data_IF_327436048652
#
_entry.id   IF_327436048652
#
_cell.length_a   1.000
_cell.length_b   1.000
_cell.length_c   1.000
_cell.angle_alpha   90.00
_cell.angle_beta   90.00
_cell.angle_gamma   90.00
#
_symmetry.space_group_name_H-M   'P 1'
#
loop_
_entity.id
_entity.type
_entity.pdbx_description
1 polymer ?
#
# COMPACT_ATOMS: atom_id res chain seq x y z
N UNK A 1 -1.93 17.57 -5.37
CA UNK A 1 -0.97 16.55 -5.55
C UNK A 1 0.59 16.32 -4.77
N UNK A 2 0.27 15.53 -3.78
CA UNK A 2 1.58 15.39 -2.81
C UNK A 2 2.36 14.00 -3.91
N UNK A 3 3.71 14.44 -3.68
CA UNK A 3 4.82 13.80 -4.08
C UNK A 3 5.87 13.06 -2.98
N UNK A 4 5.94 12.02 -3.04
CA UNK A 4 6.84 11.37 -1.92
C UNK A 4 8.23 10.82 -2.33
N UNK A 5 8.90 11.55 -2.06
CA UNK A 5 10.43 11.03 -2.68
C UNK A 5 10.65 10.13 -1.37
N UNK A 6 11.03 8.78 -1.74
CA UNK A 6 11.72 7.87 -0.83
C UNK A 6 13.06 8.60 -0.06
N UNK A 7 13.47 8.55 0.54
CA UNK A 7 14.47 9.01 1.58
C UNK A 7 16.35 8.11 0.54
N UNK A 8 16.74 9.19 -0.20
CA UNK A 8 17.60 8.41 -1.00
C UNK A 8 18.62 7.25 -0.50
N UNK A 9 18.76 6.10 -0.60
CA UNK A 9 19.53 5.16 -0.61
C UNK A 9 20.35 5.54 -2.26
N UNK A 10 21.47 5.72 -1.18
CA UNK A 10 23.25 5.44 -2.25
C UNK A 10 22.95 5.10 -3.15
N UNK A 11 22.99 5.36 -4.76
CA UNK A 11 23.34 4.51 -5.69
C UNK A 11 24.12 3.84 -5.82
N UNK A 12 23.81 2.19 -5.32
CA UNK A 12 24.79 1.08 -5.74
C UNK A 12 24.70 1.23 -7.41
N UNK A 13 25.96 1.09 -8.00
CA UNK A 13 25.96 1.25 -9.50
C UNK A 13 25.24 -0.07 -9.90
N UNK A 14 24.31 -0.39 -10.63
CA UNK A 14 24.34 -1.70 -11.81
C UNK A 14 23.75 -1.02 -13.00
N UNK A 15 24.63 -1.57 -13.74
CA UNK A 15 24.35 -0.82 -15.52
C UNK A 15 23.15 -1.78 -16.08
N UNK A 16 22.16 -1.19 -16.43
CA UNK A 16 20.83 -1.76 -17.09
C UNK A 16 21.27 -1.73 -18.63
N UNK A 17 21.57 -2.96 -19.34
CA UNK A 17 21.00 -2.92 -20.67
C UNK A 17 19.72 -2.61 -20.98
N UNK A 18 19.75 -2.36 -22.58
CA UNK A 18 18.67 -1.45 -23.62
C UNK A 18 17.81 -2.75 -23.48
N UNK A 19 16.57 -2.88 -22.98
CA UNK A 19 15.47 -3.00 -23.45
C UNK A 19 14.26 -2.33 -24.20
N UNK A 20 13.93 -2.78 -25.17
CA UNK A 20 12.85 -1.88 -26.24
C UNK A 20 11.46 -1.71 -25.72
N UNK A 21 10.79 -0.95 -25.47
CA UNK A 21 9.37 -0.75 -25.44
C UNK A 21 8.57 -0.64 -26.16
N UNK A 22 7.82 -1.49 -26.23
CA UNK A 22 6.46 -1.45 -27.15
C UNK A 22 5.36 -0.75 -26.36
N UNK A 23 4.57 0.27 -26.95
CA UNK A 23 3.75 0.98 -26.25
C UNK A 23 2.28 0.44 -26.83
N UNK A 24 1.20 -0.38 -26.12
CA UNK A 24 0.28 -0.66 -26.26
C UNK A 24 -0.75 0.46 -25.82
N UNK A 25 -1.70 1.05 -26.93
CA UNK A 25 -2.73 2.29 -26.90
C UNK A 25 -4.01 1.69 -26.92
N UNK A 26 -4.26 1.95 -25.67
CA UNK A 26 -5.82 1.60 -25.33
C UNK A 26 -6.18 2.42 -23.79
N UNK A 27 -7.05 3.37 -23.98
CA UNK A 27 -8.01 4.50 -23.12
C UNK A 27 -8.45 3.66 -21.99
N UNK A 28 -8.23 3.50 -21.12
CA UNK A 28 -8.61 3.59 -19.98
C UNK A 28 -8.17 4.32 -18.49
N UNK A 29 -8.91 5.06 -17.67
CA UNK A 29 -8.21 5.67 -16.55
C UNK A 29 -7.60 5.23 -15.60
N UNK A 30 -6.90 4.41 -16.36
CA UNK A 30 -6.23 3.60 -15.23
C UNK A 30 -4.70 4.46 -15.24
N UNK A 31 -4.26 4.34 -13.92
CA UNK A 31 -3.08 5.24 -13.37
C UNK A 31 -1.54 3.69 -14.30
N UNK A 32 -1.23 5.13 -15.40
CA UNK A 32 0.18 4.50 -16.19
C UNK A 32 1.13 4.56 -15.16
N UNK A 33 1.96 3.31 -15.42
CA UNK A 33 3.12 2.94 -14.73
C UNK A 33 4.40 3.64 -15.93
N UNK A 34 4.57 4.81 -15.89
CA UNK A 34 5.63 5.50 -17.08
C UNK A 34 6.69 4.86 -16.25
N UNK A 35 7.65 3.90 -17.04
CA UNK A 35 9.07 3.45 -16.69
C UNK A 35 9.49 4.65 -17.51
N UNK A 36 10.42 5.43 -16.96
CA UNK A 36 11.06 6.08 -17.76
C UNK A 36 12.57 6.40 -16.91
N UNK A 37 13.57 5.80 -18.00
CA UNK A 37 15.31 6.24 -17.08
C UNK A 37 15.50 4.82 -15.71
N UNK A 38 14.69 4.30 -15.73
CA UNK A 38 14.86 2.99 -14.31
C UNK A 38 14.56 3.04 -13.64
N UNK A 39 13.51 4.30 -13.11
CA UNK A 39 12.90 4.33 -11.58
C UNK A 39 11.23 4.40 -12.67
N UNK A 40 10.47 3.79 -11.75
CA UNK A 40 8.60 3.73 -11.89
C UNK A 40 8.25 4.63 -10.99
N UNK A 41 7.44 5.31 -11.86
CA UNK A 41 6.67 6.31 -11.19
C UNK A 41 5.00 5.57 -10.72
N UNK A 42 5.03 5.76 -9.51
CA UNK A 42 3.51 5.15 -9.08
C UNK A 42 2.97 6.19 -9.06
N UNK A 43 1.61 6.56 -9.55
CA UNK A 43 0.45 6.90 -9.08
C UNK A 43 -0.68 6.50 -8.55
N UNK A 44 -1.33 7.20 -7.60
CA UNK A 44 -2.63 6.91 -7.29
C UNK A 44 -3.44 7.67 -6.08
N UNK A 45 -4.20 7.68 -5.82
CA UNK A 45 -5.10 8.02 -4.57
C UNK A 45 -5.10 7.85 -3.19
N UNK A 46 -5.17 8.56 -2.41
CA UNK A 46 -5.11 8.18 -0.99
C UNK A 46 -6.41 7.50 -0.44
N UNK A 47 -5.93 6.66 -0.11
CA UNK A 47 -6.97 5.88 0.89
C UNK A 47 -6.51 5.98 2.64
N UNK A 48 -7.49 6.34 3.12
CA UNK A 48 -7.00 7.04 4.71
C UNK A 48 -7.32 6.13 5.84
N UNK A 49 -6.61 5.65 7.10
CA UNK A 49 -7.55 4.86 8.25
C UNK A 49 -7.13 6.25 8.67
N UNK A 50 -8.90 6.75 8.99
CA UNK A 50 -8.99 7.71 10.35
C UNK A 50 -9.27 6.72 11.70
N UNK A 51 -9.05 7.69 12.70
CA UNK A 51 -9.01 7.23 13.83
C UNK A 51 -10.49 7.56 14.35
N UNK A 52 -11.50 6.51 14.74
CA UNK A 52 -12.94 6.62 14.53
C UNK A 52 -13.23 7.46 16.03
N UNK A 53 -12.08 6.77 16.81
CA UNK A 53 -12.58 8.06 18.89
C UNK A 53 -12.17 9.28 18.37
N UNK A 54 -12.56 9.92 17.22
CA UNK A 54 -12.33 11.32 16.85
C UNK A 54 -13.54 11.85 16.12
N UNK A 55 -14.81 11.56 16.38
CA UNK A 55 -15.64 11.76 15.47
C UNK A 55 -16.31 13.49 15.37
N UNK A 56 -16.78 13.51 14.16
CA UNK A 56 -16.63 14.80 13.49
C UNK A 56 -16.11 15.49 13.69
N UNK A 57 -14.68 15.05 13.17
CA UNK A 57 -13.85 15.82 12.36
C UNK A 57 -13.78 14.72 10.71
N UNK A 58 -14.00 15.35 9.98
CA UNK A 58 -13.54 15.06 8.74
C UNK A 58 -11.68 14.60 8.13
N UNK A 59 -11.25 15.44 9.08
CA UNK A 59 -9.67 15.67 9.27
C UNK A 59 -9.26 15.53 10.07
N UNK A 60 -9.72 14.72 10.78
CA UNK A 60 -9.37 13.99 12.44
C UNK A 60 -8.03 13.59 12.28
N UNK A 61 -7.36 12.77 13.01
CA UNK A 61 -6.36 11.98 13.36
C UNK A 61 -6.24 10.83 12.46
N UNK A 62 -5.06 10.10 12.12
CA UNK A 62 -4.83 9.38 11.29
C UNK A 62 -5.09 7.86 12.07
N UNK A 63 -5.01 6.49 11.65
CA UNK A 63 -5.01 5.91 12.78
C UNK A 63 -3.99 5.27 13.30
N UNK A 64 -3.46 5.11 14.14
CA UNK A 64 -2.05 4.68 14.96
C UNK A 64 -2.56 2.98 15.31
N UNK A 65 -1.46 2.22 15.14
CA UNK A 65 -1.46 0.91 15.84
C UNK A 65 -2.20 -0.01 15.20
N UNK A 66 -2.03 0.07 13.90
CA UNK A 66 -2.87 -0.72 13.01
C UNK A 66 -2.19 -2.47 13.37
N UNK A 67 -2.64 -3.17 13.76
CA UNK A 67 -1.91 -4.23 13.97
C UNK A 67 -2.17 -5.62 12.55
N UNK A 68 -1.63 -6.57 12.93
CA UNK A 68 -1.54 -7.40 11.72
C UNK A 68 -3.29 -8.45 11.52
N UNK A 69 -3.74 -8.40 13.29
CA UNK A 69 -5.10 -9.22 12.96
C UNK A 69 -5.87 -8.34 12.05
N UNK A 70 -6.17 -6.88 12.55
CA UNK A 70 -6.70 -5.67 11.90
C UNK A 70 -6.95 -5.75 10.26
N UNK A 71 -5.41 -6.00 10.14
CA UNK A 71 -4.75 -6.01 8.41
C UNK A 71 -5.49 -7.55 7.56
N UNK A 72 -5.26 -8.44 8.36
CA UNK A 72 -5.44 -10.01 7.51
C UNK A 72 -6.60 -10.42 9.28
N UNK A 73 -7.52 -10.77 9.28
CA UNK A 73 -8.20 -11.33 10.45
C UNK A 73 -7.65 -12.98 10.68
N UNK A 74 -7.45 -13.48 11.65
CA UNK A 74 -7.28 -14.74 11.83
C UNK A 74 -8.01 -15.60 11.12
N UNK A 75 -9.20 -15.52 11.67
CA UNK A 75 -10.69 -15.91 10.93
C UNK A 75 -10.71 -16.56 9.60
N UNK A 76 -9.77 -15.65 8.61
CA UNK A 76 -9.37 -15.66 7.12
C UNK A 76 -7.95 -16.19 6.57
N UNK A 77 -7.35 -16.33 7.93
CA UNK A 77 -6.40 -16.91 7.10
C UNK A 77 -6.25 -18.75 7.45
N UNK A 78 -6.98 -19.52 6.74
CA UNK A 78 -7.05 -20.69 6.43
C UNK A 78 -6.47 -21.51 5.74
N UNK A 79 -5.48 -21.09 5.36
CA UNK A 79 -4.43 -21.26 4.25
C UNK A 79 -3.57 -20.81 4.60
N UNK A 80 -2.19 -21.90 4.84
CA UNK A 80 -0.73 -21.69 5.44
C UNK A 80 0.13 -20.98 3.98
N UNK A 81 -0.57 -21.60 2.56
CA UNK A 81 0.41 -21.48 1.59
C UNK A 81 0.24 -19.93 0.88
N UNK A 82 1.33 -19.33 0.63
CA UNK A 82 0.96 -17.97 0.23
C UNK A 82 0.89 -18.59 -1.90
N UNK A 83 0.98 -19.54 -1.82
CA UNK A 83 0.88 -20.17 -3.23
C UNK A 83 -0.39 -20.41 -3.03
N UNK A 84 -1.23 -20.64 -2.41
CA UNK A 84 -3.27 -20.66 -2.57
C UNK A 84 -3.43 -19.41 -1.79
N UNK A 85 -3.40 -18.33 -1.94
CA UNK A 85 -4.08 -16.76 -1.71
C UNK A 85 -5.41 -17.14 -1.84
N UNK A 86 -6.64 -17.61 -1.54
CA UNK A 86 -7.71 -16.82 -1.46
C UNK A 86 -7.93 -16.06 -1.63
N UNK A 87 -9.55 -16.25 -1.97
CA UNK A 87 -10.51 -15.11 -1.54
C UNK A 87 -11.12 -14.61 -0.80
N UNK A 88 -10.61 -15.25 0.22
CA UNK A 88 -11.64 -15.17 1.74
C UNK A 88 -10.25 -13.98 2.48
N UNK A 89 -9.03 -14.21 2.28
CA UNK A 89 -8.19 -13.52 2.46
C UNK A 89 -8.09 -11.94 2.31
N UNK A 90 -8.57 -11.78 0.80
CA UNK A 90 -8.29 -10.29 0.20
C UNK A 90 -9.98 -9.96 0.88
N UNK A 91 -10.73 -10.43 0.57
CA UNK A 91 -12.56 -10.64 1.18
C UNK A 91 -12.45 -9.61 2.40
N UNK A 92 -11.60 -9.98 3.42
CA UNK A 92 -11.26 -10.10 4.89
C UNK A 92 -10.48 -8.53 5.10
N UNK A 93 -9.19 -8.30 3.85
CA UNK A 93 -8.68 -7.01 4.29
C UNK A 93 -8.84 -6.01 5.03
N UNK A 94 -8.55 -5.57 6.44
CA UNK A 94 -9.53 -4.75 7.02
C UNK A 94 -10.76 -4.94 7.43
N UNK A 95 -11.17 -5.89 6.91
CA UNK A 95 -12.75 -6.33 7.84
C UNK A 95 -13.17 -5.36 8.75
N UNK A 96 -12.31 -5.45 9.78
CA UNK A 96 -13.38 -4.28 10.98
C UNK A 96 -13.36 -2.79 10.68
N UNK A 97 -11.96 -2.36 9.93
CA UNK A 97 -11.35 -1.16 9.78
C UNK A 97 -12.29 -0.51 8.80
N UNK A 98 -12.05 -1.17 7.41
CA UNK A 98 -12.55 -0.72 6.02
C UNK A 98 -13.48 -1.97 5.61
N UNK A 99 -14.64 -2.31 5.31
CA UNK A 99 -15.30 -3.26 4.88
C UNK A 99 -14.86 -3.29 3.05
N UNK A 100 -15.01 -1.59 2.78
CA UNK A 100 -15.07 -1.23 1.33
C UNK A 100 -13.23 -1.18 0.54
N UNK A 101 -12.26 -1.61 1.81
CA UNK A 101 -10.81 -1.73 1.13
C UNK A 101 -10.46 -2.11 -0.20
N UNK A 102 -11.14 -3.08 -0.08
CA UNK A 102 -10.98 -4.16 -1.69
C UNK A 102 -11.28 -3.44 -2.91
N UNK A 103 -12.53 -3.10 -2.72
CA UNK A 103 -13.28 -2.13 -3.68
C UNK A 103 -12.82 -0.76 -3.98
N UNK A 104 -11.89 0.19 -3.17
CA UNK A 104 -11.48 1.10 -2.85
C UNK A 104 -10.11 1.25 -4.24
N UNK A 105 -9.32 0.37 -3.76
CA UNK A 105 -8.12 0.18 -4.29
C UNK A 105 -8.65 -0.42 -5.25
N UNK A 106 -9.85 -1.37 -6.06
CA UNK A 106 -10.09 -1.71 -7.19
C UNK A 106 -10.45 -0.06 -8.22
N UNK A 107 -10.75 1.07 -7.55
CA UNK A 107 -10.83 2.05 -7.95
C UNK A 107 -9.76 3.30 -8.35
N UNK A 108 -8.83 2.59 -8.03
CA UNK A 108 -7.68 3.40 -7.88
C UNK A 108 -7.05 4.16 -6.37
N UNK A 109 -7.49 3.69 -5.32
CA UNK A 109 -7.10 4.43 -3.80
C UNK A 109 -6.13 3.31 -3.57
N UNK A 110 -5.14 3.26 -3.89
CA UNK A 110 -3.96 2.53 -3.43
C UNK A 110 -2.73 2.77 -2.83
N UNK A 111 -2.91 4.69 -2.53
CA UNK A 111 -1.86 5.24 -1.46
C UNK A 111 -2.38 5.30 -0.45
N UNK A 112 -2.19 3.93 0.88
CA UNK A 112 -2.99 3.05 1.94
C UNK A 112 -2.06 4.33 3.45
N UNK A 113 -2.88 4.87 3.76
CA UNK A 113 -1.91 5.84 4.41
C UNK A 113 -2.63 5.46 6.50
N UNK A 114 -1.74 5.27 6.85
CA UNK A 114 -1.95 5.35 8.17
C UNK A 114 -1.44 6.07 9.25
N UNK A 115 -1.60 5.78 10.66
CA UNK A 115 -0.96 6.59 11.64
C UNK A 115 0.46 5.94 11.71
N UNK A 116 1.25 6.08 12.86
CA UNK A 116 2.55 5.46 13.30
C UNK A 116 1.86 3.83 13.98
N UNK A 117 3.11 3.24 13.93
CA UNK A 117 3.00 1.57 13.91
C UNK A 117 2.21 1.04 13.36
N UNK A 118 2.49 0.82 12.60
CA UNK A 118 1.54 0.72 11.43
C UNK A 118 2.21 -0.84 10.82
N UNK A 119 1.11 -2.17 11.22
CA UNK A 119 1.64 -3.72 11.17
C UNK A 119 2.37 -4.22 12.17
N UNK A 120 2.04 -3.83 13.41
CA UNK A 120 2.85 -4.43 14.64
C UNK A 120 1.94 -5.17 15.10
N UNK A 121 2.58 -6.43 15.81
CA UNK A 121 1.98 -7.76 16.69
C UNK A 121 2.54 -9.08 16.22
N UNK A 122 1.44 -10.08 15.81
CA UNK A 122 2.14 -10.92 15.28
C UNK A 122 2.80 -11.47 13.54
N UNK A 123 3.66 -12.02 13.90
CA UNK A 123 4.23 -12.17 12.45
C UNK A 123 3.15 -13.12 11.35
N UNK A 124 2.65 -12.45 10.01
CA UNK A 124 2.19 -12.67 9.25
C UNK A 124 2.57 -12.35 7.52
N UNK A 125 2.93 -13.10 7.28
CA UNK A 125 3.76 -12.98 5.92
C UNK A 125 2.77 -13.11 4.63
N UNK A 126 1.21 -13.50 5.21
CA UNK A 126 0.17 -13.24 4.51
C UNK A 126 -0.49 -11.84 4.10
N UNK A 127 0.20 -10.85 5.20
CA UNK A 127 -0.59 -9.95 5.19
C UNK A 127 -0.34 -8.65 4.04
N UNK A 128 1.15 -8.79 3.71
CA UNK A 128 1.64 -8.07 2.60
C UNK A 128 1.15 -8.60 1.39
N UNK A 129 1.26 -9.72 1.34
CA UNK A 129 0.77 -11.14 0.26
C UNK A 129 -0.36 -10.18 -0.17
N UNK A 130 -1.62 -10.92 0.86
CA UNK A 130 -2.66 -10.35 0.05
C UNK A 130 -3.27 -8.69 -0.01
N UNK A 131 -2.82 -7.67 1.00
CA UNK A 131 -2.65 -6.41 -0.22
C UNK A 131 -1.94 -6.39 -1.01
N UNK A 132 -1.06 -7.03 -1.37
CA UNK A 132 -0.02 -6.95 -2.90
C UNK A 132 -1.35 -7.25 -3.90
N UNK A 133 -1.97 -8.64 -3.52
CA UNK A 133 -2.79 -9.39 -4.22
C UNK A 133 -4.03 -8.65 -4.69
N UNK A 134 -4.75 -7.89 -3.68
CA UNK A 134 -5.47 -6.99 -4.38
C UNK A 134 -5.16 -5.70 -5.60
N UNK A 135 -4.06 -5.60 -5.46
CA UNK A 135 -3.75 -3.73 -6.15
C UNK A 135 -3.56 -5.54 -7.54
N UNK A 136 -2.92 -5.94 -7.03
CA UNK A 136 -2.38 -6.90 -8.66
C UNK A 136 -3.30 -7.44 -8.98
N UNK A 137 -4.83 -7.40 -8.70
CA UNK A 137 -5.99 -8.30 -9.23
C UNK A 137 -6.37 -7.34 -10.54
N UNK A 138 -6.53 -5.89 -10.28
CA UNK A 138 -6.55 -4.51 -11.27
C UNK A 138 -5.12 -4.23 -12.30
N UNK A 139 -4.46 -4.22 -12.08
CA UNK A 139 -2.91 -4.37 -12.59
C UNK A 139 -2.57 -2.75 -11.68
N UNK A 140 -2.82 -2.96 -10.76
CA UNK A 140 -2.24 -1.34 -9.99
C UNK A 140 -1.26 -1.97 -8.64
N UNK A 141 -0.11 -1.01 -8.44
CA UNK A 141 1.00 -1.26 -7.17
C UNK A 141 0.09 -0.34 -5.72
N UNK A 142 -0.17 -1.12 -5.14
CA UNK A 142 -0.05 -0.12 -4.19
C UNK A 142 1.42 0.33 -3.05
N UNK A 143 1.14 1.81 -2.55
CA UNK A 143 1.72 2.35 -1.89
C UNK A 143 1.13 2.32 -0.23
N UNK A 144 2.24 1.74 0.85
CA UNK A 144 1.63 1.91 2.26
C UNK A 144 2.55 2.71 2.74
N UNK A 145 2.14 3.74 3.40
CA UNK A 145 2.56 4.96 4.25
C UNK A 145 2.02 5.05 5.19
N UNK A 146 2.89 4.98 6.67
CA UNK A 146 2.90 5.53 7.69
C UNK A 146 3.94 6.16 8.22
N UNK A 147 3.51 6.78 9.53
CA UNK A 147 4.00 8.15 10.54
C UNK A 147 5.44 7.05 10.45
N UNK A 148 5.48 7.14 12.20
CA UNK A 148 6.78 6.07 13.14
C UNK A 148 6.18 5.22 12.94
N UNK A 149 7.81 4.07 12.66
CA UNK A 149 7.80 2.76 13.41
C UNK A 149 6.80 1.79 12.07
N UNK A 150 7.24 1.21 11.50
CA UNK A 150 6.38 -0.16 11.27
C UNK A 150 6.98 -1.14 11.28
N UNK A 151 6.05 -2.32 11.60
CA UNK A 151 6.23 -3.57 12.01
C UNK A 151 7.61 -4.34 11.19
N UNK A 152 8.61 -4.34 11.98
CA UNK A 152 9.90 -4.90 11.24
C UNK A 152 9.44 -6.05 10.32
N UNK A 153 9.07 -7.00 10.65
CA UNK A 153 8.55 -8.58 9.64
C UNK A 153 8.14 -8.31 8.55
N UNK A 154 6.74 -7.13 9.36
CA UNK A 154 5.90 -6.76 7.89
C UNK A 154 6.45 -6.14 6.77
N UNK A 155 7.65 -4.83 7.20
CA UNK A 155 8.33 -4.28 6.65
C UNK A 155 9.17 -5.23 5.62
N UNK A 156 9.81 -6.13 6.32
CA UNK A 156 10.82 -6.97 5.45
C UNK A 156 9.87 -8.06 4.46
N UNK A 157 8.97 -8.24 4.78
CA UNK A 157 8.22 -9.27 4.08
C UNK A 157 7.16 -8.52 2.63
N UNK A 158 7.14 -7.48 3.21
CA UNK A 158 6.62 -6.42 2.19
C UNK A 158 7.93 -6.19 1.16
N UNK A 159 8.69 -5.99 1.65
CA UNK A 159 9.73 -5.88 0.33
C UNK A 159 10.29 -6.63 -0.57
N UNK A 160 10.24 -7.95 0.67
CA UNK A 160 10.27 -9.24 -0.19
C UNK A 160 9.23 -9.79 -1.30
N UNK A 161 8.36 -9.39 -1.15
CA UNK A 161 7.23 -9.70 -2.24
C UNK A 161 7.19 -8.52 -3.38
N UNK A 162 7.77 -6.96 -3.34
CA UNK A 162 7.66 -6.07 -4.28
C UNK A 162 6.78 -5.20 -3.40
N UNK A 163 5.95 -5.25 -2.41
CA UNK A 163 4.92 -4.73 -2.08
C UNK A 163 5.88 -2.90 -1.35
N UNK A 164 4.91 -1.66 -1.86
CA UNK A 164 6.37 -0.51 -1.42
C UNK A 164 5.63 -0.02 0.05
N UNK A 165 6.31 -0.03 1.03
CA UNK A 165 6.62 0.13 2.13
C UNK A 165 7.25 1.75 2.50
N UNK A 166 6.91 2.83 3.19
CA UNK A 166 7.62 4.23 3.35
C UNK A 166 6.81 4.82 4.76
N UNK A 167 8.17 5.02 5.47
CA UNK A 167 7.60 6.10 6.81
C UNK A 167 7.91 7.75 6.27
N UNK A 168 6.65 8.04 6.43
CA UNK A 168 6.69 9.23 5.91
C UNK A 168 5.85 10.31 7.13
N UNK A 169 6.30 10.84 8.14
CA UNK A 169 4.77 11.43 9.27
C UNK A 169 4.77 12.52 8.32
N UNK A 170 5.30 13.46 7.46
CA UNK A 170 4.89 14.49 6.95
C UNK A 170 3.90 14.21 5.93
N UNK A 171 3.76 13.35 5.02
CA UNK A 171 3.18 12.65 3.83
C UNK A 171 1.57 12.28 4.70
N UNK A 172 2.14 11.36 5.85
CA UNK A 172 0.54 11.43 6.92
C UNK A 172 0.07 12.72 7.29
N UNK A 173 0.74 13.13 7.72
CA UNK A 173 0.31 14.65 8.52
C UNK A 173 -0.91 15.46 7.45
N UNK A 174 -0.14 15.25 5.72
CA UNK A 174 -0.74 16.39 4.74
C UNK A 174 -1.68 16.09 4.37
N UNK A 175 -2.04 14.59 4.44
CA UNK A 175 -2.48 13.86 3.39
C UNK A 175 -4.45 13.90 3.90
N UNK A 176 -4.94 13.81 2.65
CA UNK A 176 -6.43 14.06 2.70
C UNK A 176 -6.94 13.03 1.95
N UNK A 177 -8.30 12.38 2.18
CA UNK A 177 -9.16 11.39 1.23
C UNK A 177 -8.94 12.23 -0.08
N UNK A 178 -8.80 11.11 -1.06
CA UNK A 178 -8.78 11.41 -2.59
C UNK A 178 -7.93 11.99 -3.58
N UNK A 179 -6.77 12.48 -2.04
CA UNK A 179 -5.85 13.30 -2.62
C UNK A 179 -4.39 12.56 -3.31
N UNK A 180 -4.15 12.95 -4.65
CA UNK A 180 -3.41 12.17 -5.40
C UNK A 180 -1.76 12.33 -5.28
N UNK A 181 -1.42 10.94 -5.01
CA UNK A 181 0.51 10.55 -5.07
C UNK A 181 0.87 10.44 -5.55
N UNK A 182 2.25 10.29 -6.16
CA UNK A 182 2.90 9.89 -6.54
C UNK A 182 4.31 9.56 -6.05
N UNK A 183 4.76 8.00 -6.39
CA UNK A 183 6.10 7.20 -5.85
C UNK A 183 7.11 7.02 -6.94
N UNK A 184 8.32 7.75 -6.49
CA UNK A 184 8.83 7.56 -7.35
C UNK A 184 10.30 6.45 -6.86
#
# INVERSE_FOLDING_TARGET
MHTIRPASLKPGSTAAGPGSSRALSGGSDLPEISRAGGSALIRGRALIFWDPKLPGTKFGRKLDAIDTDQITPAADCVSESLETLDERWKAGAFRYLMPDFRARVHRGETFVIAGDRFAIGSSREMSPAGLKGIADEVGLEMVIICGHNMGDIFRRNALNLGLHVVQSPEAVADAHDGDEFTFD
#
